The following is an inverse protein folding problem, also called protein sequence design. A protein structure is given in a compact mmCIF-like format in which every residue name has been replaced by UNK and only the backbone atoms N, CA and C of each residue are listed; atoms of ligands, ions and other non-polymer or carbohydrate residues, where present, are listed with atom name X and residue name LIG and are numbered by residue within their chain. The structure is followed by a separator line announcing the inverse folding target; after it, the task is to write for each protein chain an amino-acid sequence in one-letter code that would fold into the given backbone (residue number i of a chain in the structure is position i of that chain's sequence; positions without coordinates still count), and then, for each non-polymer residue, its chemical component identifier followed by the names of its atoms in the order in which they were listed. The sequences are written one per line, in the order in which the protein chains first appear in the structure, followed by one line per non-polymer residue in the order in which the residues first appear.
data_IF_216433710380
#
_entry.id   IF_216433710380
#
_cell.length_a   1.000
_cell.length_b   1.000
_cell.length_c   1.000
_cell.angle_alpha   90.00
_cell.angle_beta   90.00
_cell.angle_gamma   90.00
#
_symmetry.space_group_name_H-M   'P 1'
#
loop_
_entity.id
_entity.type
_entity.pdbx_description
1 polymer ?
#
# COMPACT_ATOMS: atom_id res chain seq x y z
N UNK A 1 0.58 23.63 -13.70
CA UNK A 1 1.10 22.45 -12.28
C UNK A 1 0.37 22.09 -10.79
N UNK A 2 -0.23 22.60 -10.87
CA UNK A 2 -0.85 22.02 -9.23
C UNK A 2 -2.31 21.28 -10.28
N UNK A 3 -2.98 21.69 -11.38
CA UNK A 3 -4.17 21.28 -12.03
C UNK A 3 -3.66 20.14 -12.49
N UNK A 4 -2.54 20.11 -13.13
CA UNK A 4 -1.98 19.30 -14.54
C UNK A 4 -1.39 17.57 -13.55
N UNK A 5 -0.73 17.85 -12.41
CA UNK A 5 -0.65 17.32 -11.21
C UNK A 5 -1.96 16.31 -11.10
N UNK A 6 -2.84 17.52 -10.48
CA UNK A 6 -4.51 16.47 -10.42
C UNK A 6 -5.16 15.84 -11.54
N UNK A 7 -4.57 16.16 -12.40
CA UNK A 7 -5.20 15.15 -13.97
C UNK A 7 -4.77 14.08 -13.96
N UNK A 8 -3.24 13.93 -14.05
CA UNK A 8 -2.77 12.73 -13.97
C UNK A 8 -2.71 12.14 -13.15
N UNK A 9 -3.41 12.15 -11.55
CA UNK A 9 -3.21 11.48 -10.76
C UNK A 9 -4.79 10.46 -10.65
N UNK A 10 -5.80 11.42 -11.22
CA UNK A 10 -7.10 10.91 -11.50
C UNK A 10 -7.14 9.98 -12.97
N UNK A 11 -6.30 10.33 -13.80
CA UNK A 11 -6.26 9.39 -14.96
C UNK A 11 -5.34 7.75 -14.38
N UNK A 12 -4.68 8.05 -13.16
CA UNK A 12 -3.97 7.20 -12.84
C UNK A 12 -4.75 6.10 -12.27
N UNK A 13 -5.70 6.82 -11.11
CA UNK A 13 -6.26 6.42 -10.20
C UNK A 13 -7.17 5.50 -11.17
N UNK A 14 -8.29 6.00 -12.08
CA UNK A 14 -9.11 5.33 -13.05
C UNK A 14 -7.57 4.22 -13.90
N UNK A 15 -6.68 4.18 -14.08
CA UNK A 15 -6.49 3.11 -15.17
C UNK A 15 -6.07 2.11 -13.96
N UNK A 16 -5.86 2.05 -12.79
CA UNK A 16 -5.76 1.26 -11.34
C UNK A 16 -6.93 0.38 -11.44
N UNK A 17 -8.27 1.02 -11.23
CA UNK A 17 -9.47 0.53 -10.97
C UNK A 17 -9.50 -0.43 -12.17
N UNK A 18 -9.56 0.14 -13.64
CA UNK A 18 -10.19 -0.72 -14.42
C UNK A 18 -8.80 -1.75 -14.62
N UNK A 19 -7.65 -2.00 -14.35
CA UNK A 19 -6.97 -3.36 -14.03
C UNK A 19 -7.70 -3.98 -12.86
N UNK A 20 -7.99 -3.72 -11.70
CA UNK A 20 -8.59 -4.09 -10.46
C UNK A 20 -9.98 -5.31 -11.41
N UNK A 21 -10.72 -4.34 -12.10
CA UNK A 21 -11.88 -4.74 -12.01
C UNK A 21 -11.64 -6.49 -13.75
N UNK A 22 -10.90 -5.91 -14.35
CA UNK A 22 -10.57 -6.52 -15.48
C UNK A 22 -9.63 -7.66 -15.18
N UNK A 23 -9.13 -8.16 -13.82
CA UNK A 23 -8.46 -8.80 -13.26
C UNK A 23 -7.20 -8.66 -13.59
N UNK A 24 -6.46 -7.86 -14.17
CA UNK A 24 -5.05 -7.78 -15.13
C UNK A 24 -4.25 -7.60 -13.20
N UNK A 25 -4.59 -7.08 -12.19
CA UNK A 25 -3.70 -7.26 -11.24
C UNK A 25 -4.65 -7.54 -9.94
N UNK A 26 -3.65 -8.27 -8.93
CA UNK A 26 -4.34 -8.79 -7.78
C UNK A 26 -4.21 -8.37 -6.39
N UNK A 27 -3.85 -7.20 -5.97
CA UNK A 27 -3.02 -6.67 -4.83
C UNK A 27 -3.47 -7.53 -3.63
N UNK A 28 -4.34 -7.78 -3.22
CA UNK A 28 -5.19 -8.39 -2.07
C UNK A 28 -4.89 -9.40 -2.11
N UNK A 29 -4.02 -10.41 -0.70
CA UNK A 29 -3.64 -11.41 -0.59
C UNK A 29 -5.06 -11.86 0.71
N UNK A 30 -5.09 -13.16 0.72
CA UNK A 30 -5.79 -14.17 2.08
C UNK A 30 -4.38 -14.02 2.90
N UNK A 31 -4.22 -13.71 3.90
CA UNK A 31 -2.98 -13.98 5.06
C UNK A 31 -3.95 -13.36 6.24
N UNK A 32 -3.24 -14.59 7.10
CA UNK A 32 -3.69 -14.59 8.58
C UNK A 32 -2.42 -14.07 9.53
N UNK A 33 -3.03 -14.03 10.92
CA UNK A 33 -1.87 -13.51 11.72
C UNK A 33 -1.53 -14.63 12.51
N UNK A 34 -0.77 -15.13 13.60
CA UNK A 34 -0.22 -15.87 14.16
C UNK A 34 -1.31 -16.41 15.62
N UNK A 35 -2.30 -16.00 15.20
CA UNK A 35 -3.75 -16.35 16.34
C UNK A 35 -4.64 -16.66 15.49
N UNK A 36 -4.15 -16.55 14.10
CA UNK A 36 -5.59 -16.99 13.15
C UNK A 36 -6.59 -16.30 12.83
N UNK A 37 -6.30 -15.08 13.17
CA UNK A 37 -6.86 -14.13 12.22
C UNK A 37 -6.67 -13.21 11.03
N UNK A 38 -7.69 -13.52 10.47
CA UNK A 38 -7.57 -12.51 8.57
C UNK A 38 -7.03 -11.49 8.80
N UNK A 39 -6.03 -11.47 8.82
CA UNK A 39 -5.32 -9.73 8.03
C UNK A 39 -5.66 -9.30 7.19
N UNK A 40 -5.67 -7.99 6.63
CA UNK A 40 -5.73 -7.14 5.33
C UNK A 40 -3.91 -6.94 4.89
N UNK A 41 -4.02 -7.96 3.45
CA UNK A 41 -2.37 -8.09 2.97
C UNK A 41 -2.43 -7.65 1.60
N UNK A 42 -1.92 -6.45 1.91
CA UNK A 42 -1.72 -6.12 0.33
C UNK A 42 -0.29 -6.03 -0.59
N UNK A 43 -0.28 -7.04 -1.87
CA UNK A 43 1.16 -7.00 -2.04
C UNK A 43 1.19 -6.36 -3.64
N UNK A 44 2.33 -5.50 -3.28
CA UNK A 44 2.89 -4.59 -4.07
C UNK A 44 4.13 -5.06 -4.64
N UNK A 45 4.99 -6.10 -4.56
CA UNK A 45 6.14 -6.76 -4.48
C UNK A 45 6.56 -6.17 -6.24
N UNK A 46 5.26 -6.67 -6.76
CA UNK A 46 5.78 -6.82 -8.35
C UNK A 46 5.21 -5.13 -9.18
N UNK A 47 4.80 -4.09 -8.35
CA UNK A 47 4.75 -2.83 -8.50
C UNK A 47 5.52 -2.04 -8.97
N UNK A 48 4.90 -1.14 -10.20
CA UNK A 48 6.40 0.16 -10.46
C UNK A 48 6.16 1.09 -9.54
N UNK A 49 7.06 2.10 -8.80
CA UNK A 49 6.74 2.92 -7.97
C UNK A 49 5.56 4.11 -7.57
N UNK A 50 5.43 4.72 -9.57
CA UNK A 50 3.79 4.78 -9.45
C UNK A 50 2.58 3.90 -9.30
N UNK A 51 2.65 2.72 -9.87
CA UNK A 51 1.40 2.22 -9.24
C UNK A 51 1.56 1.89 -7.84
N UNK A 52 2.63 1.76 -7.12
CA UNK A 52 2.18 1.15 -5.73
C UNK A 52 1.72 2.63 -4.71
N UNK A 53 2.62 3.80 -5.38
CA UNK A 53 1.65 4.88 -4.59
C UNK A 53 0.38 5.06 -5.28
N UNK A 54 -0.51 4.57 -6.28
CA UNK A 54 -1.92 4.96 -5.93
C UNK A 54 -2.67 3.52 -5.71
N UNK A 55 -2.06 2.51 -5.56
CA UNK A 55 -2.86 1.64 -5.09
C UNK A 55 -2.77 1.71 -3.65
N UNK A 56 -2.07 2.16 -3.06
CA UNK A 56 -2.09 2.78 -1.35
C UNK A 56 -2.71 3.82 -1.14
N UNK A 57 -2.53 4.89 -2.16
CA UNK A 57 -4.11 6.06 -2.30
C UNK A 57 -5.30 5.17 -2.24
N UNK A 58 -5.34 4.49 -3.02
CA UNK A 58 -6.75 3.84 -3.34
C UNK A 58 -7.74 3.65 -1.32
N UNK A 59 -6.42 2.65 -1.27
CA UNK A 59 -7.06 1.74 -0.05
C UNK A 59 -6.42 2.68 0.99
N UNK A 60 -5.78 3.52 1.12
CA UNK A 60 -6.15 4.78 2.42
C UNK A 60 -7.34 5.32 2.61
N UNK A 61 -7.35 5.78 1.39
CA UNK A 61 -8.46 7.16 1.16
C UNK A 61 -9.87 6.66 0.90
N UNK A 62 -10.13 5.11 0.57
CA UNK A 62 -11.14 3.71 0.40
C UNK A 62 -11.11 3.63 2.66
N UNK A 63 -10.93 3.39 3.47
CA UNK A 63 -10.31 3.40 4.49
C UNK A 63 -10.67 4.25 5.35
N UNK A 64 -10.25 5.73 4.96
CA UNK A 64 -10.98 7.22 5.84
C UNK A 64 -12.07 7.54 5.12
N UNK A 65 -12.91 7.28 3.98
CA UNK A 65 -13.67 7.44 3.73
C UNK A 65 -14.89 6.42 4.49
N UNK A 66 -15.12 5.03 4.83
CA UNK A 66 -15.59 4.31 5.23
C UNK A 66 -15.63 4.44 6.73
N UNK A 67 -14.82 5.45 7.19
CA UNK A 67 -14.32 6.01 8.97
C UNK A 67 -15.67 6.57 9.31
N UNK A 68 -16.62 6.30 10.00
CA UNK A 68 -16.47 6.91 11.52
C UNK A 68 -15.46 6.69 12.31
N UNK A 69 -15.46 7.19 13.29
CA UNK A 69 -14.45 7.37 14.22
C UNK A 69 -14.29 6.44 15.02
N UNK A 70 -13.84 4.92 14.52
CA UNK A 70 -13.15 4.13 15.26
C UNK A 70 -11.99 3.48 14.64
N UNK A 71 -10.86 3.71 15.34
CA UNK A 71 -9.24 3.78 15.63
C UNK A 71 -8.87 2.34 14.75
N UNK A 72 -10.01 0.99 14.44
CA UNK A 72 -9.44 -0.12 14.57
C UNK A 72 -9.27 -1.00 13.34
N UNK A 73 -9.38 -0.34 11.90
CA UNK A 73 -9.76 -0.56 10.98
C UNK A 73 -8.21 -0.62 10.18
N UNK A 74 -6.85 0.62 10.77
CA UNK A 74 -6.07 0.53 10.20
C UNK A 74 -4.91 -0.40 11.02
N UNK A 75 -5.09 -0.80 11.89
CA UNK A 75 -4.45 -1.26 13.02
C UNK A 75 -4.15 -3.07 12.50
N UNK A 76 -4.60 -3.67 11.09
CA UNK A 76 -4.17 -4.72 10.72
C UNK A 76 -3.99 -4.81 8.78
N UNK A 77 -3.64 -3.55 8.38
CA UNK A 77 -3.43 -3.31 7.12
C UNK A 77 -1.62 -3.27 6.92
N UNK A 78 -1.50 -4.82 6.33
CA UNK A 78 -0.21 -5.08 6.23
C UNK A 78 0.13 -4.96 4.38
N UNK A 79 0.70 -4.10 4.38
CA UNK A 79 1.94 -3.71 2.99
C UNK A 79 2.93 -4.67 2.49
N UNK A 80 3.18 -5.24 1.66
CA UNK A 80 4.14 -5.97 1.43
C UNK A 80 4.59 -5.42 0.23
N UNK A 81 6.02 -5.12 -0.01
CA UNK A 81 6.66 -4.18 -0.84
C UNK A 81 7.98 -5.14 -1.35
N UNK A 82 7.76 -6.51 -0.95
CA UNK A 82 9.24 -7.34 -1.10
C UNK A 82 10.25 -7.19 -0.23
N UNK A 83 11.74 -8.37 -0.35
CA UNK A 83 12.62 -8.03 0.77
C UNK A 83 13.43 -7.77 -0.10
N UNK A 84 13.49 -7.27 -1.15
CA UNK A 84 14.84 -6.41 -1.98
C UNK A 84 16.47 -7.18 -2.26
N UNK A 85 15.75 -8.59 -2.65
CA UNK A 85 16.33 -9.69 -2.80
C UNK A 85 17.48 -9.36 -4.33
N UNK A 86 17.09 -8.30 -5.24
CA UNK A 86 17.54 -8.07 -6.04
C UNK A 86 18.03 -6.58 -5.92
N UNK A 87 18.01 -5.60 -5.25
CA UNK A 87 18.32 -4.53 -4.85
C UNK A 87 20.02 -4.18 -4.24
N UNK A 88 20.12 -3.53 -4.82
CA UNK A 88 21.51 -2.65 -4.43
C UNK A 88 21.02 -2.25 -2.33
N UNK A 89 21.90 -3.13 -1.54
CA UNK A 89 22.26 -3.06 0.00
C UNK A 89 20.91 -3.53 0.67
N UNK A 90 19.99 -4.22 -0.14
CA UNK A 90 19.03 -5.54 0.32
C UNK A 90 17.74 -4.78 0.98
N UNK A 91 17.50 -4.06 0.14
CA UNK A 91 16.03 -3.46 0.70
C UNK A 91 15.26 -3.05 -0.12
N UNK A 92 13.79 -3.48 -0.47
CA UNK A 92 12.91 -3.37 -1.51
C UNK A 92 12.67 -1.41 -1.63
N UNK A 93 13.28 -1.40 -2.99
CA UNK A 93 13.06 0.29 -3.66
C UNK A 93 11.55 0.37 -3.21
N UNK A 94 10.52 0.24 -2.90
CA UNK A 94 9.16 0.69 -2.68
C UNK A 94 9.44 0.77 -1.02
N UNK A 95 10.00 0.39 0.02
CA UNK A 95 10.00 0.95 1.44
C UNK A 95 9.96 2.16 1.77
N UNK A 96 10.60 3.22 1.44
CA UNK A 96 10.80 4.65 1.47
C UNK A 96 9.70 5.36 0.67
N UNK A 97 9.38 4.76 -0.06
CA UNK A 97 7.91 5.63 -0.69
C UNK A 97 7.08 4.97 -0.53
N UNK A 98 6.56 3.78 0.25
CA UNK A 98 5.28 4.03 0.87
C UNK A 98 5.39 4.76 2.51
N UNK A 99 6.57 4.25 3.13
CA UNK A 99 6.19 5.02 4.56
C UNK A 99 6.31 5.99 4.38
N UNK A 100 7.22 7.19 3.29
CA UNK A 100 6.72 8.37 3.02
C UNK A 100 5.70 8.90 3.42
N UNK A 101 5.35 8.24 2.23
CA UNK A 101 3.77 8.91 2.17
C UNK A 101 2.64 8.27 2.78
N UNK A 102 2.58 7.38 3.53
CA UNK A 102 2.17 7.03 4.71
C UNK A 102 2.08 8.50 5.64
N UNK A 103 3.47 8.91 6.16
CA UNK A 103 3.71 9.82 7.40
C UNK A 103 3.25 11.10 6.05
N UNK A 104 3.80 11.72 5.28
CA UNK A 104 3.71 13.01 4.67
C UNK A 104 2.35 13.05 3.92
N UNK A 105 1.79 11.85 3.13
CA UNK A 105 0.36 12.57 2.99
C UNK A 105 -0.98 12.39 3.86
N UNK A 106 -0.67 11.34 4.51
CA UNK A 106 -1.93 11.12 5.33
C UNK A 106 -1.63 11.16 7.03
N UNK A 107 -0.56 11.41 7.53
CA UNK A 107 -0.19 11.37 8.94
C UNK A 107 -0.56 10.38 9.69
N UNK A 108 -0.19 8.66 8.77
CA UNK A 108 -0.23 7.64 9.30
C UNK A 108 1.18 6.72 9.86
N UNK A 109 1.68 7.05 10.58
CA UNK A 109 2.61 5.94 11.65
C UNK A 109 2.76 4.46 10.95
N UNK A 110 3.86 4.05 10.14
CA UNK A 110 4.02 2.94 9.77
C UNK A 110 5.25 2.27 10.69
N UNK A 111 5.85 0.95 10.47
CA UNK A 111 6.70 0.35 10.97
C UNK A 111 7.06 -0.78 9.88
N UNK A 112 8.70 -1.40 9.79
CA UNK A 112 8.95 -2.74 8.85
C UNK A 112 9.27 -3.41 9.71
N UNK A 113 8.62 -4.26 9.69
CA UNK A 113 8.59 -6.14 10.10
C UNK A 113 10.21 -6.68 10.80
N UNK A 114 10.58 -6.53 11.73
CA UNK A 114 12.03 -7.16 12.38
C UNK A 114 12.21 -8.76 11.64
N UNK A 115 10.70 -9.27 11.44
CA UNK A 115 10.58 -11.01 11.13
C UNK A 115 10.45 -10.84 9.77
N UNK A 116 10.61 -9.97 8.56
CA UNK A 116 10.11 -9.93 7.76
C UNK A 116 10.09 -8.48 7.01
N UNK A 117 10.97 -7.95 6.74
CA UNK A 117 11.55 -6.70 6.44
C UNK A 117 11.28 -6.48 5.05
N UNK A 118 10.21 -7.68 4.20
CA UNK A 118 9.70 -6.97 2.68
C UNK A 118 7.99 -6.62 3.55
N UNK A 119 7.60 -6.54 4.74
CA UNK A 119 6.12 -6.18 4.95
C UNK A 119 6.63 -4.86 5.67
N UNK A 120 5.58 -4.24 5.40
CA UNK A 120 5.19 -2.70 5.91
C UNK A 120 4.00 -2.92 6.98
N UNK A 121 3.92 -2.90 8.21
CA UNK A 121 2.45 -2.35 9.28
C UNK A 121 2.34 -1.43 9.25
N UNK A 122 0.70 -0.76 9.04
CA UNK A 122 0.36 0.64 9.36
C UNK A 122 -0.64 0.36 10.34
#
# INVERSE_FOLDING_TARGET
IALDKAEQRELAENIYEEALEEKMIHPWKRSFDNDGKQIRAMDLHQFSKPMAKIAVRSVIDSLLTIIHPSHDMTENLIIIVGKGKGSEGGKALLTPVVVNMLLEEYDIESYIDETNTGRIIV
#
